data_IF_139097041536
#
_entry.id   IF_139097041536
#
_cell.length_a   1.000
_cell.length_b   1.000
_cell.length_c   1.000
_cell.angle_alpha   90.00
_cell.angle_beta   90.00
_cell.angle_gamma   90.00
#
_symmetry.space_group_name_H-M   'P 1'
#
loop_
_entity.id
_entity.type
_entity.pdbx_description
1 polymer ?
#
# COMPACT_ATOMS: atom_id res chain seq x y z
N UNK A 1 -19.67 19.40 6.07
CA UNK A 1 -19.89 18.03 5.92
C UNK A 1 -18.48 17.09 6.52
N UNK A 2 -18.97 15.94 7.22
CA UNK A 2 -17.89 15.04 7.75
C UNK A 2 -16.77 14.42 6.78
N UNK A 3 -15.74 14.53 6.33
CA UNK A 3 -15.00 13.90 5.26
C UNK A 3 -15.53 12.27 5.58
N UNK A 4 -15.46 11.46 4.52
CA UNK A 4 -15.05 10.37 3.42
C UNK A 4 -13.99 9.38 3.23
N UNK A 5 -13.72 8.44 2.52
CA UNK A 5 -12.83 7.76 2.14
C UNK A 5 -12.53 8.43 0.49
N UNK A 6 -14.05 9.51 -0.20
CA UNK A 6 -13.79 9.85 -1.29
C UNK A 6 -13.00 11.44 -1.38
N UNK A 7 -13.16 11.99 0.16
CA UNK A 7 -12.69 13.34 0.30
C UNK A 7 -11.07 13.61 0.27
N UNK A 8 -10.79 12.26 0.77
CA UNK A 8 -9.13 11.70 1.34
C UNK A 8 -9.09 11.11 -0.40
N UNK A 9 -9.26 10.62 -1.43
CA UNK A 9 -9.00 10.13 -2.44
C UNK A 9 -8.93 11.08 -3.22
N UNK A 10 -9.78 12.36 -3.47
CA UNK A 10 -9.71 13.17 -3.98
C UNK A 10 -8.33 13.93 -3.92
N UNK A 11 -7.90 14.25 -2.69
CA UNK A 11 -6.63 14.86 -2.31
C UNK A 11 -5.55 14.07 -2.58
N UNK A 12 -5.46 12.68 -3.17
CA UNK A 12 -4.13 12.33 -3.04
C UNK A 12 -3.40 12.50 -4.37
N UNK A 13 -3.95 13.46 -5.31
CA UNK A 13 -2.76 13.72 -6.62
C UNK A 13 -2.11 15.43 -5.63
N UNK A 14 -2.90 15.84 -5.38
CA UNK A 14 -2.38 17.13 -4.29
C UNK A 14 -0.95 16.75 -3.63
N UNK A 15 -1.52 15.90 -2.97
CA UNK A 15 -0.79 15.56 -1.31
C UNK A 15 0.58 14.34 -2.47
N UNK A 16 0.14 13.86 -3.63
CA UNK A 16 1.53 12.82 -3.92
C UNK A 16 2.40 14.34 -4.72
N UNK A 17 2.15 15.19 -5.32
CA UNK A 17 2.85 15.92 -6.13
C UNK A 17 3.16 17.33 -5.07
N UNK A 18 2.84 17.39 -4.22
CA UNK A 18 3.91 18.24 -2.85
C UNK A 18 4.82 17.14 -2.18
N UNK A 19 4.31 15.98 -2.30
CA UNK A 19 5.65 15.39 -1.61
C UNK A 19 6.61 15.32 -2.62
N UNK A 20 6.47 15.06 -4.05
CA UNK A 20 6.99 14.72 -5.15
C UNK A 20 8.20 16.22 -5.68
N UNK A 21 7.31 17.51 -5.05
CA UNK A 21 7.93 18.48 -5.51
C UNK A 21 8.66 19.38 -4.07
N UNK A 22 8.43 18.59 -3.22
CA UNK A 22 9.45 18.47 -1.80
C UNK A 22 10.76 17.92 -1.86
N UNK A 23 11.05 17.01 -2.92
CA UNK A 23 11.95 16.35 -3.31
C UNK A 23 13.02 17.22 -3.79
N UNK A 24 14.55 16.94 -2.99
CA UNK A 24 15.10 16.31 -2.58
C UNK A 24 14.84 16.62 -1.46
N UNK A 25 14.52 17.68 -0.86
CA UNK A 25 14.88 18.35 0.70
C UNK A 25 14.09 17.77 1.55
N UNK A 26 12.85 17.14 1.24
CA UNK A 26 12.30 16.77 2.49
C UNK A 26 12.35 15.04 2.74
N UNK A 27 13.24 14.44 2.15
CA UNK A 27 13.00 13.37 2.13
C UNK A 27 14.36 12.01 2.94
N UNK A 28 15.29 12.94 4.19
CA UNK A 28 16.41 12.53 4.57
C UNK A 28 17.38 11.43 3.42
N UNK A 29 19.21 11.12 3.53
CA UNK A 29 19.16 10.42 3.03
C UNK A 29 19.68 9.33 3.87
N UNK A 30 19.84 8.28 3.16
CA UNK A 30 20.42 6.85 3.72
C UNK A 30 21.69 6.41 3.05
N UNK A 31 22.85 6.24 4.01
CA UNK A 31 23.96 6.44 3.28
C UNK A 31 24.27 4.76 3.73
N UNK A 32 25.16 4.00 2.90
CA UNK A 32 26.00 3.15 3.66
C UNK A 32 25.63 2.27 3.92
N UNK A 33 23.68 2.07 3.85
CA UNK A 33 23.18 0.92 4.63
C UNK A 33 22.34 -0.03 3.57
N UNK A 34 22.72 -1.81 3.95
CA UNK A 34 22.34 -1.93 3.21
C UNK A 34 21.38 -3.35 3.76
N UNK A 35 21.10 -3.70 4.80
CA UNK A 35 20.72 -4.65 5.59
C UNK A 35 19.03 -3.66 6.41
N UNK A 36 18.09 -3.39 5.51
CA UNK A 36 17.25 -2.64 5.85
C UNK A 36 16.37 -3.41 6.40
N UNK A 37 15.53 -3.36 7.80
CA UNK A 37 14.09 -3.76 8.83
C UNK A 37 13.43 -3.06 8.80
N UNK A 38 12.22 -3.06 8.35
CA UNK A 38 10.83 -2.91 8.36
C UNK A 38 9.66 -3.52 9.20
N UNK A 39 9.25 -2.49 10.36
CA UNK A 39 8.56 -2.61 11.41
C UNK A 39 7.20 -2.07 11.07
N UNK A 40 6.23 -3.08 10.61
CA UNK A 40 4.77 -2.34 9.93
C UNK A 40 3.63 -3.39 10.45
N UNK A 41 2.46 -2.93 10.69
CA UNK A 41 1.15 -3.18 10.65
C UNK A 41 0.23 -3.20 10.07
N UNK A 42 -1.05 -3.37 9.50
CA UNK A 42 -1.96 -3.13 8.43
C UNK A 42 -1.56 -2.12 7.34
N UNK A 43 -2.16 -1.61 7.22
CA UNK A 43 -1.80 -0.51 5.58
C UNK A 43 -0.30 -0.38 5.77
N UNK A 44 0.14 0.08 6.76
CA UNK A 44 1.50 0.41 6.73
C UNK A 44 2.42 -0.77 6.69
N UNK A 45 2.21 -1.85 6.88
CA UNK A 45 2.95 -3.24 5.78
C UNK A 45 2.81 -3.38 4.61
N UNK A 46 1.86 -3.15 4.51
CA UNK A 46 1.33 -3.09 2.84
C UNK A 46 2.21 -2.04 2.26
N UNK A 47 1.92 -0.99 2.33
CA UNK A 47 3.00 0.42 1.61
C UNK A 47 4.39 -0.17 1.68
N UNK A 48 4.73 -0.60 2.85
CA UNK A 48 6.13 -1.01 2.92
C UNK A 48 6.45 -2.07 1.28
N UNK A 49 5.62 -3.25 1.73
CA UNK A 49 5.29 -4.43 0.48
C UNK A 49 5.61 -3.86 -0.88
N UNK A 50 4.55 -3.14 -1.12
CA UNK A 50 4.43 -1.97 -2.85
C UNK A 50 6.00 -0.96 -2.47
N UNK A 51 6.37 -0.65 -1.44
CA UNK A 51 7.40 0.40 -2.19
C UNK A 51 8.78 -0.68 -2.17
N UNK A 52 9.04 -2.34 -1.28
CA UNK A 52 10.02 -2.99 -1.44
C UNK A 52 11.00 -3.22 -2.62
N UNK A 53 9.98 -3.58 -3.60
CA UNK A 53 10.74 -3.57 -5.17
C UNK A 53 11.56 -2.77 -5.60
N UNK A 54 10.78 -1.68 -5.39
CA UNK A 54 11.27 -0.34 -6.13
C UNK A 54 12.53 0.20 -5.34
N UNK A 55 13.17 -0.04 -4.19
CA UNK A 55 14.12 0.40 -3.50
C UNK A 55 15.15 -0.83 -3.96
N UNK A 56 14.72 -2.09 -3.47
CA UNK A 56 15.85 -3.09 -3.78
C UNK A 56 16.40 -2.74 -5.06
N UNK A 57 15.53 -2.41 -6.17
CA UNK A 57 15.94 -2.47 -7.72
C UNK A 57 16.98 -1.32 -7.79
N UNK A 58 16.72 -0.36 -7.01
CA UNK A 58 17.88 1.08 -7.15
C UNK A 58 18.93 1.22 -6.32
N UNK A 59 18.50 0.41 -5.33
CA UNK A 59 19.65 0.74 -4.35
C UNK A 59 20.65 -1.04 -3.82
N UNK A 60 21.51 -1.00 -3.23
CA UNK A 60 21.91 -2.78 -2.87
C UNK A 60 21.15 -2.88 -1.71
N UNK A 61 20.52 -2.45 -1.20
CA UNK A 61 19.73 -2.73 -0.18
C UNK A 61 18.97 -3.93 0.21
N UNK A 62 19.04 -5.05 1.16
CA UNK A 62 18.04 -5.58 1.26
C UNK A 62 16.95 -5.24 1.89
N UNK A 63 15.78 -5.78 2.09
CA UNK A 63 14.89 -5.09 2.84
C UNK A 63 13.56 -6.36 3.43
N UNK A 64 14.03 -6.68 4.80
CA UNK A 64 12.84 -7.59 5.35
C UNK A 64 11.80 -6.73 5.65
N UNK A 65 10.42 -6.96 5.85
CA UNK A 65 9.29 -6.41 6.68
C UNK A 65 8.52 -7.16 7.04
N UNK A 66 8.73 -6.86 8.51
CA UNK A 66 7.92 -7.75 9.64
C UNK A 66 6.88 -7.21 10.18
N UNK A 67 5.90 -8.12 10.75
CA UNK A 67 5.24 -7.81 11.98
C UNK A 67 5.96 -7.21 13.29
N UNK A 68 5.45 -5.97 13.38
CA UNK A 68 6.35 -6.02 14.94
C UNK A 68 5.93 -6.73 16.19
N UNK A 69 4.69 -7.21 15.87
CA UNK A 69 4.46 -7.95 17.73
C UNK A 69 5.59 -9.30 17.22
N UNK A 70 4.99 -9.98 16.17
CA UNK A 70 5.82 -11.21 16.16
C UNK A 70 7.24 -10.99 16.08
N UNK A 71 7.51 -10.09 15.45
CA UNK A 71 9.40 -9.41 15.62
C UNK A 71 9.59 -9.28 16.87
N UNK A 72 9.05 -9.04 17.91
CA UNK A 72 9.44 -8.28 19.67
C UNK A 72 9.46 -9.88 20.41
N UNK A 73 8.62 -10.57 20.05
CA UNK A 73 8.21 -11.99 20.51
C UNK A 73 8.89 -13.01 20.28
N UNK A 74 9.13 -13.23 19.09
CA UNK A 74 9.70 -14.78 18.23
C UNK A 74 10.88 -14.70 17.32
N UNK A 75 11.06 -13.69 16.90
CA UNK A 75 11.85 -13.55 15.72
C UNK A 75 13.63 -12.90 16.92
N UNK A 76 14.63 -13.43 16.01
CA UNK A 76 16.16 -13.70 16.56
C UNK A 76 16.48 -11.79 16.38
N UNK A 77 16.93 -11.55 16.71
CA UNK A 77 18.08 -10.19 16.26
C UNK A 77 19.04 -10.57 15.34
N UNK A 78 18.80 -9.81 14.16
CA UNK A 78 19.84 -10.14 13.04
C UNK A 78 20.93 -9.34 13.01
N UNK A 79 22.59 -9.41 13.51
CA UNK A 79 23.42 -8.19 13.87
C UNK A 79 23.96 -7.72 12.51
N UNK A 80 23.27 -8.67 11.49
CA UNK A 80 23.89 -7.45 10.43
C UNK A 80 23.05 -6.43 9.48
N UNK A 81 21.95 -6.01 10.38
CA UNK A 81 20.61 -5.49 10.10
C UNK A 81 21.45 -4.35 10.44
N UNK A 82 21.19 -3.20 9.41
CA UNK A 82 22.24 -1.78 9.25
C UNK A 82 21.25 0.08 10.13
N UNK A 83 19.98 -0.58 9.29
CA UNK A 83 18.96 0.39 9.13
C UNK A 83 17.49 -0.57 10.19
N UNK A 84 16.90 0.15 10.40
CA UNK A 84 15.63 -0.25 11.26
C UNK A 84 14.50 0.98 10.85
N UNK A 85 13.54 0.58 10.53
CA UNK A 85 12.53 1.87 10.19
C UNK A 85 11.26 1.19 10.96
N UNK A 86 10.78 1.82 11.66
CA UNK A 86 9.25 1.66 12.07
C UNK A 86 8.06 2.69 10.79
N UNK A 87 7.43 2.06 10.81
CA UNK A 87 6.13 2.71 9.73
C UNK A 87 5.07 2.53 10.37
N UNK A 88 4.43 3.34 10.95
CA UNK A 88 2.55 4.13 11.25
C UNK A 88 2.18 5.47 11.19
N UNK A 89 1.42 5.37 9.84
CA UNK A 89 0.73 6.83 9.99
C UNK A 89 0.37 7.78 11.32
N UNK A 90 -0.31 6.70 12.12
CA UNK A 90 -0.49 7.17 13.40
C UNK A 90 0.69 7.92 14.37
N UNK A 91 1.79 6.94 14.32
CA UNK A 91 2.93 7.02 15.36
C UNK A 91 2.54 6.25 16.47
N UNK A 92 1.40 5.70 16.58
CA UNK A 92 0.60 5.29 18.06
C UNK A 92 0.06 4.10 18.31
N UNK A 93 0.74 3.62 17.39
CA UNK A 93 0.87 1.59 17.00
C UNK A 93 1.29 0.98 18.43
N UNK A 94 1.00 0.70 19.28
CA UNK A 94 1.85 -0.22 20.34
C UNK A 94 3.10 -1.26 20.23
N UNK A 95 2.23 -1.99 19.17
CA UNK A 95 3.11 -3.42 18.88
C UNK A 95 4.40 -2.32 17.81
N UNK A 96 4.66 -1.89 16.81
CA UNK A 96 5.83 -0.84 16.51
C UNK A 96 6.14 -0.42 17.26
N UNK A 97 5.66 0.50 18.22
CA UNK A 97 6.71 1.15 18.90
C UNK A 97 7.24 0.26 19.87
N UNK A 98 7.01 -1.03 20.73
CA UNK A 98 7.46 -1.88 21.36
C UNK A 98 8.50 -2.08 20.66
N UNK A 99 8.25 -2.91 19.51
CA UNK A 99 9.40 -3.35 18.34
C UNK A 99 10.33 -2.72 18.06
N UNK A 100 10.74 -1.58 17.84
CA UNK A 100 11.22 -0.39 17.98
C UNK A 100 12.42 0.16 19.03
N UNK A 101 11.30 -0.11 20.23
CA UNK A 101 12.07 0.24 20.91
C UNK A 101 12.76 -1.26 21.89
N UNK A 102 11.98 -2.77 21.67
CA UNK A 102 12.94 -3.89 21.76
C UNK A 102 14.65 -3.70 21.19
N UNK A 103 14.19 -3.19 19.88
CA UNK A 103 15.89 -3.72 18.85
C UNK A 103 16.90 -2.90 19.47
N UNK A 104 16.71 -1.13 19.94
CA UNK A 104 17.49 -0.51 20.48
C UNK A 104 18.06 -0.92 21.88
N UNK A 105 17.20 -1.96 22.43
CA UNK A 105 18.33 -3.09 23.13
C UNK A 105 18.87 -3.69 23.11
N UNK A 106 19.45 -4.31 22.08
CA UNK A 106 20.68 -5.07 21.19
C UNK A 106 21.08 -4.72 19.81
N UNK A 107 20.53 -3.92 18.97
CA UNK A 107 21.27 -3.54 17.85
C UNK A 107 22.00 -2.36 18.04
N UNK A 108 22.65 -1.61 17.52
CA UNK A 108 23.02 -0.16 17.01
C UNK A 108 22.88 0.11 15.84
N UNK A 109 21.53 -0.46 14.91
CA UNK A 109 21.22 -0.16 13.85
C UNK A 109 20.65 1.54 14.06
N UNK A 110 21.02 2.28 13.04
CA UNK A 110 20.12 3.34 12.71
C UNK A 110 18.51 3.47 12.65
N UNK A 111 17.76 4.32 13.50
CA UNK A 111 16.37 3.74 13.78
C UNK A 111 15.96 4.97 13.11
N UNK A 112 14.54 4.82 12.26
CA UNK A 112 13.99 5.62 11.30
C UNK A 112 12.37 5.33 11.97
N UNK A 113 11.14 6.46 11.40
CA UNK A 113 10.15 6.61 12.15
C UNK A 113 9.64 6.97 11.03
N UNK A 114 8.94 6.41 10.24
CA UNK A 114 7.79 7.06 9.68
C UNK A 114 6.53 7.17 9.41
N UNK A 115 6.02 8.24 9.86
CA UNK A 115 4.64 9.07 10.38
C UNK A 115 4.48 10.17 9.33
N UNK A 116 2.52 10.41 10.10
CA UNK A 116 2.07 11.58 9.95
C UNK A 116 1.99 12.72 11.12
N UNK A 117 2.07 12.13 12.02
CA UNK A 117 1.99 13.06 13.45
C UNK A 117 3.49 13.25 14.03
N UNK A 118 4.32 14.00 13.73
CA UNK A 118 6.01 13.95 14.03
C UNK A 118 5.84 14.98 15.45
N UNK A 119 5.18 14.95 16.17
CA UNK A 119 4.25 14.83 17.91
C UNK A 119 4.42 13.29 18.25
N UNK A 120 3.93 12.65 17.82
CA UNK A 120 3.44 11.55 18.56
C UNK A 120 5.21 10.44 18.93
N UNK A 121 4.57 9.57 19.50
CA UNK A 121 5.54 8.49 20.20
C UNK A 121 6.76 8.06 19.29
N UNK A 122 6.09 7.93 18.35
CA UNK A 122 7.25 7.12 17.51
C UNK A 122 7.96 8.00 16.76
N UNK A 123 8.14 9.24 16.92
CA UNK A 123 8.54 10.36 15.68
C UNK A 123 9.60 10.64 17.09
N UNK A 124 9.38 10.82 17.91
CA UNK A 124 10.16 11.14 19.49
C UNK A 124 11.41 9.88 20.01
N UNK A 125 10.70 8.79 19.32
CA UNK A 125 11.66 7.49 20.15
C UNK A 125 13.01 7.06 19.10
N UNK A 126 12.80 7.60 17.74
CA UNK A 126 14.20 7.02 16.93
C UNK A 126 14.83 8.39 16.58
N UNK A 127 16.08 7.92 15.25
CA UNK A 127 17.21 8.95 15.83
C UNK A 127 16.86 10.32 14.17
N UNK A 128 15.49 9.14 13.23
CA UNK A 128 15.40 10.44 12.11
C UNK A 128 13.72 10.25 12.48
N UNK A 129 13.41 10.73 12.20
CA UNK A 129 11.77 10.78 12.03
C UNK A 129 11.30 11.47 10.56
N UNK A 130 10.26 11.40 9.95
CA UNK A 130 10.30 11.50 8.62
C UNK A 130 8.70 11.62 8.95
N UNK A 131 8.11 12.73 8.00
CA UNK A 131 7.09 13.12 8.19
C UNK A 131 6.33 12.66 6.47
N UNK A 132 5.44 11.77 5.85
CA UNK A 132 4.84 11.02 4.86
C UNK A 132 3.67 12.59 4.28
N UNK A 133 3.78 13.45 5.23
CA UNK A 133 3.29 14.89 4.52
C UNK A 133 1.88 14.62 3.93
N UNK A 134 0.88 13.28 4.27
CA UNK A 134 -0.26 13.50 3.74
C UNK A 134 -1.30 14.30 4.34
N UNK A 135 -1.08 15.35 5.33
CA UNK A 135 -1.33 16.24 6.20
C UNK A 135 -2.87 15.32 7.34
N UNK A 136 -3.74 16.25 7.70
CA UNK A 136 -4.87 15.21 8.56
C UNK A 136 -5.90 14.18 7.94
N UNK A 137 -5.93 12.97 8.08
CA UNK A 137 -6.90 12.21 7.71
C UNK A 137 -7.72 11.50 8.52
N UNK A 138 -8.83 12.07 8.77
CA UNK A 138 -9.66 11.65 9.79
C UNK A 138 -10.87 10.56 9.42
N UNK A 139 -10.46 9.78 8.35
CA UNK A 139 -11.62 8.45 9.04
C UNK A 139 -10.33 7.46 8.77
N UNK A 140 -10.99 6.33 9.43
CA UNK A 140 -10.05 4.66 9.88
C UNK A 140 -9.52 4.18 8.70
N UNK A 141 -10.08 4.28 7.56
CA UNK A 141 -10.24 3.36 6.05
C UNK A 141 -9.18 4.27 5.32
N UNK A 142 -8.35 4.45 5.96
CA UNK A 142 -6.91 5.43 5.07
C UNK A 142 -6.88 5.04 3.55
N UNK A 143 -6.11 6.13 3.02
CA UNK A 143 -6.53 5.90 1.58
C UNK A 143 -5.05 6.69 1.23
N UNK A 144 -5.41 8.47 1.31
CA UNK A 144 -4.44 9.15 1.12
C UNK A 144 -2.95 9.11 1.88
N UNK A 145 -3.09 8.38 3.20
CA UNK A 145 -1.75 8.33 4.13
C UNK A 145 -1.26 6.95 3.76
N UNK A 146 -1.88 5.84 2.81
CA UNK A 146 -1.35 4.57 2.29
C UNK A 146 -0.27 5.40 0.53
N UNK A 147 -0.65 6.12 0.13
CA UNK A 147 -0.23 6.11 -0.87
C UNK A 147 0.97 7.04 -0.65
N UNK A 148 0.63 8.19 0.13
CA UNK A 148 1.59 9.07 0.19
C UNK A 148 2.57 8.17 1.15
N UNK A 149 2.81 7.06 2.20
CA UNK A 149 4.20 6.62 2.77
C UNK A 149 4.65 5.74 1.69
N UNK A 150 3.85 4.77 0.12
CA UNK A 150 4.37 4.57 -0.78
C UNK A 150 5.03 5.23 -1.39
N UNK A 151 5.01 6.79 -1.91
CA UNK A 151 5.68 7.52 -2.44
C UNK A 151 7.37 7.61 -1.34
N UNK A 152 6.76 8.45 -0.10
CA UNK A 152 7.85 8.92 0.90
C UNK A 152 8.69 7.59 0.84
N UNK A 153 8.47 6.15 0.82
CA UNK A 153 8.84 5.54 1.03
C UNK A 153 10.43 4.72 -0.67
N UNK A 154 8.96 5.20 -1.66
CA UNK A 154 9.67 4.92 -2.87
C UNK A 154 11.22 6.43 -2.99
N UNK A 155 10.97 7.17 -3.05
CA UNK A 155 11.42 8.79 -3.01
C UNK A 155 12.63 8.30 -2.10
N UNK A 156 12.35 7.72 -0.79
CA UNK A 156 13.77 7.83 0.16
C UNK A 156 14.63 6.92 -0.37
N UNK A 157 14.12 5.40 -0.93
CA UNK A 157 15.16 4.60 -1.99
C UNK A 157 15.66 5.25 -3.20
N UNK A 158 15.23 6.23 -3.94
CA UNK A 158 15.95 7.04 -5.14
C UNK A 158 16.46 7.82 -4.29
N UNK A 159 16.76 8.55 -3.49
CA UNK A 159 17.48 9.07 -2.80
C UNK A 159 19.34 8.79 -2.23
N UNK A 160 18.67 7.44 -1.77
CA UNK A 160 19.73 6.89 -1.15
C UNK A 160 20.60 5.96 -2.70
N UNK A 161 19.89 5.66 -3.32
CA UNK A 161 20.64 5.29 -4.71
C UNK A 161 21.34 6.26 -5.35
N UNK A 162 20.89 7.43 -5.34
CA UNK A 162 21.87 8.67 -5.70
C UNK A 162 22.76 9.19 -5.24
N UNK A 163 22.85 8.87 -3.39
CA UNK A 163 23.85 9.57 -2.73
C UNK A 163 24.82 7.95 -2.95
N UNK A 164 24.56 6.98 -3.13
CA UNK A 164 25.45 5.91 -2.90
C UNK A 164 25.98 5.42 -4.12
N UNK A 165 25.90 6.55 -5.05
CA UNK A 165 26.10 6.41 -6.61
C UNK A 165 25.71 5.12 -7.28
N UNK A 166 24.73 4.14 -6.91
CA UNK A 166 24.21 3.05 -7.73
C UNK A 166 23.18 3.50 -8.78
N UNK A 167 23.12 4.80 -9.08
CA UNK A 167 22.43 5.82 -9.96
C UNK A 167 22.61 7.16 -10.28
N UNK A 168 23.02 6.95 -11.62
CA UNK A 168 22.98 8.74 -12.02
C UNK A 168 21.82 9.81 -11.90
N UNK A 169 22.29 11.07 -12.01
CA UNK A 169 21.50 11.94 -11.86
C UNK A 169 20.48 12.14 -13.21
N UNK A 170 20.95 11.35 -14.43
CA UNK A 170 19.86 11.38 -15.41
C UNK A 170 18.71 10.38 -15.09
N UNK A 171 19.30 9.09 -14.79
CA UNK A 171 18.45 8.10 -14.03
C UNK A 171 16.74 8.52 -13.06
N UNK A 172 17.80 8.91 -11.92
CA UNK A 172 17.06 9.91 -11.20
C UNK A 172 15.97 10.81 -11.43
N UNK A 173 15.97 11.77 -12.61
CA UNK A 173 15.51 12.32 -13.40
C UNK A 173 14.42 12.19 -14.27
N UNK A 174 14.59 10.31 -14.67
CA UNK A 174 13.58 10.07 -15.42
C UNK A 174 12.61 9.19 -14.67
N UNK A 175 13.37 8.74 -13.24
CA UNK A 175 12.38 8.06 -12.15
C UNK A 175 11.39 9.09 -12.20
N UNK A 176 11.67 10.06 -11.39
CA UNK A 176 10.84 11.64 -10.81
C UNK A 176 9.55 12.07 -12.01
N UNK A 177 9.99 11.59 -13.25
CA UNK A 177 9.28 12.05 -14.55
C UNK A 177 8.07 10.75 -14.44
N UNK A 178 8.91 10.03 -14.18
CA UNK A 178 7.76 8.27 -14.05
C UNK A 178 7.01 8.54 -12.77
N UNK A 179 6.93 9.25 -11.95
CA UNK A 179 6.17 9.52 -10.54
C UNK A 179 5.45 10.51 -10.89
N UNK A 180 6.02 11.64 -11.69
CA UNK A 180 5.27 12.75 -11.92
C UNK A 180 3.97 12.15 -12.59
N UNK A 181 4.30 11.44 -14.45
CA UNK A 181 3.52 11.10 -14.84
C UNK A 181 2.51 10.09 -13.97
N UNK A 182 2.76 9.30 -13.36
CA UNK A 182 1.71 8.24 -12.49
C UNK A 182 1.02 9.54 -11.72
N UNK A 183 1.08 10.38 -11.32
CA UNK A 183 0.36 11.27 -10.18
C UNK A 183 -0.38 11.73 -10.90
N UNK A 184 0.13 12.26 -12.35
CA UNK A 184 -0.97 13.11 -13.34
C UNK A 184 -1.81 12.03 -13.72
N UNK A 185 -2.11 11.21 -13.78
CA UNK A 185 -2.69 10.30 -14.35
C UNK A 185 -4.13 9.94 -13.39
N UNK A 186 -3.88 10.40 -11.75
CA UNK A 186 -4.99 10.12 -10.91
C UNK A 186 -6.32 10.81 -10.86
N UNK A 187 -6.59 11.98 -11.69
CA UNK A 187 -7.63 12.05 -11.75
C UNK A 187 -8.67 11.51 -12.60
N UNK A 188 -7.72 10.84 -14.14
CA UNK A 188 -8.20 9.84 -14.80
C UNK A 188 -8.63 8.67 -14.19
N UNK A 189 -7.43 8.40 -13.64
CA UNK A 189 -7.97 7.02 -12.99
C UNK A 189 -9.00 6.90 -11.59
N UNK A 190 -9.45 7.88 -11.76
CA UNK A 190 -10.85 8.44 -10.83
C UNK A 190 -11.82 7.95 -11.78
N UNK A 191 -12.05 8.88 -12.02
CA UNK A 191 -13.04 9.14 -13.28
C UNK A 191 -13.52 7.73 -14.33
N UNK A 192 -12.33 6.85 -14.45
CA UNK A 192 -12.27 5.66 -15.11
C UNK A 192 -13.17 4.41 -13.98
N UNK A 193 -12.60 4.67 -13.02
CA UNK A 193 -12.99 3.62 -11.75
C UNK A 193 -14.74 4.43 -11.10
N UNK A 194 -15.05 5.03 -11.72
CA UNK A 194 -16.08 5.61 -11.16
C UNK A 194 -17.47 5.10 -12.39
N UNK A 195 -16.45 5.56 -13.56
CA UNK A 195 -17.18 4.31 -15.35
C UNK A 195 -17.48 3.14 -15.00
N UNK A 196 -16.07 2.75 -14.46
CA UNK A 196 -15.69 1.06 -14.00
C UNK A 196 -17.04 0.34 -13.08
N UNK A 197 -16.94 1.32 -12.09
CA UNK A 197 -17.83 0.91 -10.66
C UNK A 197 -19.73 1.16 -11.10
N UNK A 198 -19.49 2.52 -11.95
CA UNK A 198 -21.48 2.05 -12.18
C UNK A 198 -21.51 1.16 -13.44
N UNK A 199 -20.73 0.68 -14.41
CA UNK A 199 -20.77 -0.46 -14.93
C UNK A 199 -21.16 -1.43 -14.64
N UNK A 200 -20.56 -2.23 -13.31
CA UNK A 200 -20.44 -3.97 -13.27
C UNK A 200 -20.93 -3.54 -11.71
N UNK A 201 -21.55 -2.11 -11.06
CA UNK A 201 -22.50 -1.95 -9.60
C UNK A 201 -22.89 -3.04 -9.34
N UNK A 202 -23.98 -3.98 -10.01
CA UNK A 202 -24.51 -4.99 -9.81
C UNK A 202 -24.21 -6.39 -9.20
N UNK A 203 -23.03 -6.53 -10.37
CA UNK A 203 -22.03 -7.78 -9.65
C UNK A 203 -21.57 -7.71 -8.66
N UNK A 204 -20.61 -6.18 -8.38
CA UNK A 204 -19.91 -5.98 -7.49
C UNK A 204 -20.55 -5.76 -5.95
N UNK A 205 -21.42 -5.21 -5.67
CA UNK A 205 -22.40 -5.06 -4.75
C UNK A 205 -23.18 -6.33 -4.37
N UNK A 206 -23.42 -7.42 -5.19
CA UNK A 206 -23.78 -8.65 -4.87
C UNK A 206 -22.78 -10.24 -4.18
N UNK A 207 -21.25 -9.18 -4.49
CA UNK A 207 -20.59 -10.55 -4.22
C UNK A 207 -20.54 -10.70 -2.57
N UNK A 208 -20.55 -12.10 -2.58
CA UNK A 208 -20.09 -12.90 -1.27
C UNK A 208 -18.44 -12.76 -0.80
N UNK A 209 -18.04 -12.85 -1.62
CA UNK A 209 -16.58 -13.07 -1.06
C UNK A 209 -15.47 -12.12 -2.91
N UNK A 210 -14.33 -11.25 -2.39
CA UNK A 210 -13.18 -11.11 -3.42
C UNK A 210 -11.92 -11.46 -3.24
N UNK A 211 -11.29 -11.19 -4.20
CA UNK A 211 -9.73 -11.94 -4.30
C UNK A 211 -9.05 -10.75 -5.12
N UNK A 212 -8.17 -10.82 -4.87
CA UNK A 212 -7.14 -9.72 -5.63
C UNK A 212 -6.10 -10.56 -6.13
N UNK A 213 -5.49 -10.95 -6.90
CA UNK A 213 -4.39 -11.68 -7.46
C UNK A 213 -3.33 -10.57 -8.02
N UNK A 214 -1.95 -11.02 -7.72
CA UNK A 214 -0.85 -9.92 -8.47
C UNK A 214 0.64 -10.49 -8.13
N UNK A 215 1.58 -9.84 -8.55
CA UNK A 215 2.97 -10.37 -8.10
C UNK A 215 4.10 -9.49 -7.85
N UNK A 216 5.09 -10.07 -7.28
CA UNK A 216 5.94 -8.85 -7.33
C UNK A 216 5.81 -7.39 -6.29
N UNK A 217 5.87 -6.56 -6.45
CA UNK A 217 5.47 -5.36 -6.25
C UNK A 217 3.98 -5.53 -6.32
N UNK A 218 3.18 -5.99 -7.04
CA UNK A 218 1.42 -5.79 -6.87
C UNK A 218 0.88 -6.46 -5.95
N UNK A 219 2.20 -7.44 -4.97
CA UNK A 219 1.38 -8.44 -3.85
C UNK A 219 0.90 -7.37 -2.57
N UNK A 220 1.65 -6.18 -2.41
CA UNK A 220 1.41 -5.03 -1.21
C UNK A 220 0.18 -4.22 -2.16
N UNK A 221 -0.29 -4.33 -3.17
CA UNK A 221 -1.82 -3.85 -3.45
C UNK A 221 -2.91 -4.48 -3.07
N UNK A 222 -2.29 -6.16 -3.38
CA UNK A 222 -3.43 -6.75 -3.06
C UNK A 222 -3.76 -6.84 -2.02
N UNK A 223 -2.88 -7.02 -1.13
CA UNK A 223 -2.97 -6.98 0.79
C UNK A 223 -3.38 -6.01 1.37
N UNK A 224 -3.31 -5.03 0.65
CA UNK A 224 -3.94 -3.22 0.82
C UNK A 224 -5.60 -3.18 0.14
N UNK A 225 -5.91 -3.95 -0.92
CA UNK A 225 -7.25 -4.31 -1.32
C UNK A 225 -7.77 -5.02 0.17
N UNK A 226 -7.56 -6.41 0.01
CA UNK A 226 -8.04 -7.01 1.15
C UNK A 226 -8.55 -6.20 2.63
N UNK A 227 -7.56 -5.60 2.97
CA UNK A 227 -7.72 -4.64 4.10
C UNK A 227 -8.57 -3.57 3.83
N UNK A 228 -8.80 -2.58 2.89
CA UNK A 228 -9.83 -2.30 2.52
C UNK A 228 -10.76 -2.35 2.68
N UNK A 229 -11.10 -3.57 1.74
CA UNK A 229 -12.72 -3.95 1.81
C UNK A 229 -12.94 -4.82 2.93
N UNK A 230 -12.42 -5.68 3.66
CA UNK A 230 -11.91 -6.36 4.97
C UNK A 230 -13.06 -4.83 5.90
N UNK A 231 -12.39 -4.12 6.10
CA UNK A 231 -12.99 -2.71 7.11
C UNK A 231 -13.75 -2.42 6.72
N UNK A 232 -14.29 -2.35 5.30
CA UNK A 232 -15.83 -1.27 4.81
C UNK A 232 -16.34 -2.27 4.08
N UNK A 233 -16.35 -3.33 2.77
CA UNK A 233 -16.99 -3.83 2.14
C UNK A 233 -17.46 -5.09 2.95
N UNK A 234 -16.97 -5.39 4.21
CA UNK A 234 -17.32 -6.59 5.48
C UNK A 234 -17.64 -7.99 4.86
N UNK A 235 -17.25 -8.28 4.05
CA UNK A 235 -16.90 -9.42 3.12
C UNK A 235 -15.78 -10.09 3.20
N UNK A 236 -15.35 -11.32 3.35
CA UNK A 236 -14.33 -12.06 3.24
C UNK A 236 -13.69 -11.80 1.90
N UNK A 237 -12.41 -11.02 2.23
CA UNK A 237 -11.54 -10.41 1.16
C UNK A 237 -10.38 -10.90 1.17
N UNK A 238 -9.67 -11.19 -0.08
CA UNK A 238 -8.40 -11.71 0.23
C UNK A 238 -7.62 -11.30 -0.76
N UNK A 239 -6.25 -10.96 -0.36
CA UNK A 239 -4.87 -10.18 -1.43
C UNK A 239 -3.72 -11.17 -1.58
N UNK A 240 -3.99 -11.89 -2.57
CA UNK A 240 -2.76 -13.21 -2.71
C UNK A 240 -1.64 -13.04 -3.78
N UNK A 241 -0.74 -12.96 -3.51
CA UNK A 241 0.56 -13.68 -4.62
C UNK A 241 -0.12 -15.07 -5.48
N UNK A 242 -0.02 -14.39 -6.97
CA UNK A 242 -0.12 -15.44 -7.95
C UNK A 242 0.49 -16.92 -7.81
N UNK A 243 1.52 -17.31 -7.46
CA UNK A 243 1.94 -18.84 -7.50
C UNK A 243 1.31 -19.14 -5.94
N UNK A 244 1.02 -18.62 -4.80
CA UNK A 244 0.59 -18.81 -3.63
C UNK A 244 -0.66 -19.36 -3.95
N UNK A 245 -1.49 -18.86 -4.80
CA UNK A 245 -3.03 -19.08 -5.04
C UNK A 245 -3.17 -20.19 -6.22
N UNK A 246 -2.06 -20.70 -6.58
CA UNK A 246 -1.79 -22.08 -8.10
C UNK A 246 -1.92 -23.39 -6.37
N UNK A 247 -1.31 -23.03 -5.25
CA UNK A 247 -1.12 -23.93 -4.38
C UNK A 247 -2.25 -23.99 -3.02
N UNK A 248 -3.77 -23.85 -3.87
CA UNK A 248 -4.22 -24.53 -2.60
C UNK A 248 -5.47 -23.45 -2.91
N UNK A 249 -5.34 -22.04 -2.81
CA UNK A 249 -6.38 -21.03 -2.82
C UNK A 249 -7.50 -21.24 -3.96
N UNK A 250 -6.70 -22.02 -5.57
CA UNK A 250 -7.43 -22.16 -6.43
C UNK A 250 -8.83 -23.16 -6.51
N UNK A 251 -9.05 -24.59 -4.78
CA UNK A 251 -9.68 -25.24 -4.89
C UNK A 251 -11.25 -24.23 -4.37
N UNK A 252 -11.05 -23.48 -3.60
CA UNK A 252 -12.05 -22.32 -3.28
C UNK A 252 -13.31 -21.75 -4.11
N UNK A 253 -12.59 -21.54 -5.16
CA UNK A 253 -12.95 -20.70 -6.31
C UNK A 253 -14.44 -21.89 -6.53
N UNK A 254 -15.25 -20.50 -6.96
CA UNK A 254 -17.02 -20.94 -6.85
C UNK A 254 -16.89 -20.00 -7.98
N UNK A 255 -18.95 -19.88 -8.43
CA UNK A 255 -19.40 -18.82 -9.63
C UNK A 255 -19.71 -18.09 -8.70
N UNK A 256 -20.09 -17.85 -7.32
CA UNK A 256 -19.56 -16.42 -6.82
C UNK A 256 -18.91 -15.64 -6.43
N UNK A 257 -17.85 -16.08 -6.77
CA UNK A 257 -15.90 -15.12 -6.47
C UNK A 257 -15.95 -14.45 -7.34
N UNK A 258 -15.85 -13.33 -6.67
CA UNK A 258 -15.32 -11.84 -7.56
C UNK A 258 -13.34 -11.96 -7.70
N UNK A 259 -13.08 -11.97 -8.77
CA UNK A 259 -11.47 -12.28 -8.98
C UNK A 259 -11.26 -10.75 -9.41
N UNK A 260 -9.68 -10.28 -9.19
CA UNK A 260 -9.25 -8.80 -9.26
C UNK A 260 -7.97 -9.62 -9.83
N UNK A 261 -7.66 -9.27 -11.09
CA UNK A 261 -6.12 -9.66 -11.83
C UNK A 261 -5.61 -7.76 -11.52
N UNK A 262 -4.35 -7.93 -11.09
CA UNK A 262 -3.39 -6.80 -10.83
C UNK A 262 -2.75 -7.14 -12.57
N UNK A 263 -2.82 -6.14 -13.14
CA UNK A 263 -2.24 -6.70 -14.88
C UNK A 263 -1.01 -5.48 -14.47
N UNK A 264 0.45 -5.72 -14.95
CA UNK A 264 1.39 -5.12 -15.33
C UNK A 264 2.15 -5.43 -16.06
N UNK A 265 2.88 -5.19 -17.33
CA UNK A 265 4.15 -5.69 -17.92
C UNK A 265 5.02 -6.41 -17.13
N UNK A 266 5.12 -7.35 -17.39
CA UNK A 266 6.71 -7.91 -16.38
C UNK A 266 7.26 -9.32 -16.87
N UNK A 267 8.26 -10.13 -16.42
CA UNK A 267 8.42 -11.58 -16.55
C UNK A 267 7.28 -12.23 -15.64
N UNK A 268 6.31 -11.72 -15.38
CA UNK A 268 5.13 -12.99 -14.73
C UNK A 268 3.93 -12.80 -15.43
N UNK A 269 3.64 -12.00 -16.55
CA UNK A 269 2.62 -11.34 -17.31
C UNK A 269 2.09 -12.52 -17.87
N UNK A 270 2.58 -13.93 -18.75
CA UNK A 270 1.93 -14.85 -19.83
C UNK A 270 1.42 -15.56 -18.57
N UNK A 271 1.69 -15.53 -17.18
CA UNK A 271 1.51 -16.71 -16.01
C UNK A 271 0.07 -16.19 -15.89
N UNK A 272 -0.06 -15.00 -15.36
CA UNK A 272 -0.78 -14.43 -14.76
C UNK A 272 -1.97 -14.04 -15.65
N UNK A 273 -1.61 -13.75 -17.07
CA UNK A 273 -2.92 -14.45 -17.77
C UNK A 273 -3.55 -15.54 -17.89
N UNK A 274 -2.74 -16.65 -18.00
CA UNK A 274 -2.77 -18.08 -18.25
C UNK A 274 -3.67 -18.37 -17.13
N UNK A 275 -3.01 -18.26 -15.90
CA UNK A 275 -4.29 -17.86 -14.55
C UNK A 275 -5.90 -17.49 -14.82
N UNK A 276 -5.62 -16.43 -15.24
CA UNK A 276 -6.94 -15.25 -15.36
C UNK A 276 -7.88 -16.58 -16.61
N UNK A 277 -7.79 -16.94 -17.65
CA UNK A 277 -8.15 -17.32 -18.65
C UNK A 277 -8.36 -18.96 -18.15
N UNK A 278 -7.97 -19.54 -17.34
CA UNK A 278 -8.47 -20.57 -16.03
C UNK A 278 -9.89 -20.27 -15.80
N UNK A 279 -9.55 -19.61 -14.57
CA UNK A 279 -10.57 -19.21 -14.05
C UNK A 279 -11.84 -18.05 -14.30
N UNK A 280 -11.46 -17.62 -15.70
CA UNK A 280 -13.15 -17.17 -16.11
C UNK A 280 -14.02 -18.72 -16.44
N UNK A 281 -13.49 -19.80 -16.68
CA UNK A 281 -14.00 -21.39 -16.28
C UNK A 281 -14.84 -21.37 -15.37
N UNK A 282 -14.04 -20.91 -14.34
CA UNK A 282 -14.82 -21.19 -12.62
C UNK A 282 -15.83 -20.00 -12.35
N UNK A 283 -15.87 -18.73 -12.72
CA UNK A 283 -16.69 -18.31 -11.84
C UNK A 283 -16.89 -16.90 -13.29
N UNK A 284 -18.30 -16.13 -13.37
CA UNK A 284 -18.05 -15.21 -15.04
C UNK A 284 -17.67 -13.90 -14.09
N UNK A 285 -17.35 -13.90 -12.95
CA UNK A 285 -16.97 -12.16 -12.17
C UNK A 285 -15.25 -12.04 -12.01
N UNK A 286 -14.81 -12.44 -13.57
CA UNK A 286 -13.26 -11.76 -13.20
C UNK A 286 -13.35 -10.60 -14.05
N UNK A 287 -12.23 -9.48 -13.16
CA UNK A 287 -11.84 -8.24 -13.31
C UNK A 287 -10.37 -8.25 -13.54
N UNK A 288 -10.18 -7.18 -14.58
CA UNK A 288 -8.49 -7.10 -14.57
C UNK A 288 -8.04 -5.31 -14.18
N UNK A 289 -7.30 -5.07 -13.32
CA UNK A 289 -6.84 -3.70 -13.35
C UNK A 289 -5.45 -3.54 -14.14
N UNK A 290 -5.77 -2.68 -14.89
CA UNK A 290 -4.23 -2.68 -15.98
C UNK A 290 -3.53 -2.07 -16.50
N UNK A 291 -2.41 -1.84 -15.51
CA UNK A 291 -1.18 -0.53 -16.26
C UNK A 291 -0.82 -0.80 -17.30
N UNK A 292 -1.64 0.42 -18.56
CA UNK A 292 -1.80 0.82 -19.94
C UNK A 292 -2.95 0.27 -20.61
N UNK A 293 -2.92 0.53 -21.46
CA UNK A 293 -4.59 0.13 -22.25
C UNK A 293 -4.77 -1.18 -22.62
N UNK A 294 -6.44 -1.32 -22.30
CA UNK A 294 -6.62 -2.49 -22.66
C UNK A 294 -8.38 -2.50 -23.44
N UNK A 295 -9.02 -3.09 -24.63
CA UNK A 295 -9.71 -3.02 -24.99
C UNK A 295 -11.18 -4.54 -24.25
N UNK A 296 -10.89 -5.09 -23.27
CA UNK A 296 -11.35 -6.16 -23.13
C UNK A 296 -11.97 -5.76 -22.07
N UNK A 297 -13.55 -6.50 -22.01
CA UNK A 297 -14.60 -6.14 -21.14
C UNK A 297 -14.29 -6.10 -19.72
N UNK A 298 -14.75 -5.99 -18.79
CA UNK A 298 -14.02 -5.88 -17.42
C UNK A 298 -12.52 -5.81 -17.05
N UNK A 299 -11.97 -4.80 -17.78
CA UNK A 299 -10.63 -4.71 -17.71
C UNK A 299 -10.54 -3.07 -17.04
N UNK A 300 -10.17 -2.70 -16.03
CA UNK A 300 -10.20 -1.17 -15.90
C UNK A 300 -8.65 -0.97 -15.94
N UNK A 301 -8.62 -0.33 -17.04
CA UNK A 301 -7.14 0.16 -17.64
C UNK A 301 -6.94 1.41 -17.04
N UNK A 302 -5.35 1.46 -16.72
CA UNK A 302 -4.72 2.78 -16.20
C UNK A 302 -3.65 3.35 -17.28
N UNK A 303 -3.62 4.27 -17.71
CA UNK A 303 -3.22 4.49 -18.88
C UNK A 303 -2.18 5.64 -18.05
N UNK A 304 -0.99 5.45 -17.93
CA UNK A 304 0.37 5.43 -17.20
C UNK A 304 1.64 5.04 -17.96
N UNK A 305 2.62 5.48 -17.84
CA UNK A 305 3.53 5.24 -18.58
C UNK A 305 4.52 5.02 -17.40
N UNK A 306 4.28 3.92 -16.16
CA UNK A 306 5.01 3.44 -15.17
C UNK A 306 5.91 2.04 -15.53
N UNK A 307 6.87 1.71 -14.74
CA UNK A 307 7.35 0.79 -14.15
C UNK A 307 6.30 -0.15 -13.59
N UNK A 308 7.12 -1.46 -13.64
CA UNK A 308 6.31 -2.85 -12.23
C UNK A 308 6.48 -2.33 -10.88
N UNK A 309 7.54 -1.36 -10.71
CA UNK A 309 8.21 -0.76 -9.43
C UNK A 309 7.14 0.25 -9.00
N UNK A 310 7.20 0.86 -9.80
CA UNK A 310 6.21 2.35 -9.84
C UNK A 310 5.04 1.76 -9.56
N UNK A 311 4.26 1.35 -10.73
CA UNK A 311 2.82 0.69 -10.52
C UNK A 311 1.71 0.50 -9.24
N UNK A 312 2.44 0.50 -8.37
CA UNK A 312 1.85 0.17 -6.58
C UNK A 312 0.90 1.81 -6.27
N UNK A 313 2.18 2.63 -6.58
CA UNK A 313 1.71 3.78 -6.65
C UNK A 313 0.07 4.49 -6.59
N UNK A 314 -0.69 3.75 -8.04
CA UNK A 314 -1.45 4.00 -8.83
C UNK A 314 -2.46 3.06 -8.91
N UNK A 315 -1.74 1.53 -8.40
CA UNK A 315 -2.52 0.43 -9.01
C UNK A 315 -3.75 0.21 -7.72
N UNK A 316 -3.16 1.00 -6.65
CA UNK A 316 -4.17 0.69 -5.49
C UNK A 316 -5.58 1.72 -5.01
N UNK A 317 -5.25 2.99 -6.33
CA UNK A 317 -6.26 4.03 -5.94
C UNK A 317 -7.80 3.57 -6.40
N UNK A 318 -7.65 2.38 -7.26
CA UNK A 318 -9.13 1.57 -7.79
C UNK A 318 -9.80 1.02 -6.88
N UNK A 319 -9.20 0.46 -6.29
CA UNK A 319 -9.17 -0.21 -4.96
C UNK A 319 -9.81 0.59 -3.73
N UNK A 320 -9.27 1.51 -3.82
CA UNK A 320 -10.22 2.60 -3.00
C UNK A 320 -11.28 3.14 -2.92
N UNK A 321 -11.57 3.26 -4.26
CA UNK A 321 -12.59 3.60 -4.76
C UNK A 321 -13.94 2.66 -4.60
N UNK A 322 -13.74 1.74 -5.08
CA UNK A 322 -14.44 0.54 -4.66
C UNK A 322 -14.86 0.05 -3.69
N UNK A 323 -13.71 -0.11 -2.30
CA UNK A 323 -13.91 -0.71 -1.61
C UNK A 323 -15.28 0.30 -0.92
N UNK A 324 -15.20 2.12 -0.75
CA UNK A 324 -16.08 2.67 -0.74
C UNK A 324 -17.57 2.71 -1.01
N UNK A 325 -17.52 2.51 -2.72
CA UNK A 325 -18.64 2.65 -3.30
C UNK A 325 -19.57 1.10 -2.79
N UNK A 326 -18.52 0.15 -3.14
CA UNK A 326 -19.47 -1.12 -2.61
C UNK A 326 -20.00 -1.24 -1.08
N UNK A 327 -19.07 -0.81 -0.44
CA UNK A 327 -19.79 -0.63 0.99
C UNK A 327 -20.76 0.24 0.89
N UNK A 328 -20.92 1.33 0.42
CA UNK A 328 -22.14 2.28 0.64
C UNK A 328 -23.35 1.64 0.36
N UNK A 329 -23.36 1.16 -1.18
CA UNK A 329 -24.19 0.39 -1.74
C UNK A 329 -24.90 -1.24 -0.93
N UNK A 330 -23.76 -1.45 -0.28
CA UNK A 330 -24.35 -2.44 0.56
C UNK A 330 -25.62 -2.14 1.73
N UNK A 331 -25.25 -0.57 2.07
CA UNK A 331 -25.64 -0.05 3.43
C UNK A 331 -24.57 -0.20 4.31
N UNK A 332 -23.28 -0.50 4.19
CA UNK A 332 -22.20 -0.47 5.33
C UNK A 332 -22.22 0.69 6.30
N UNK A 333 -22.30 2.03 5.91
CA UNK A 333 -22.29 3.39 6.13
C UNK A 333 -20.94 3.81 6.66
N UNK A 334 -20.40 4.00 5.82
CA UNK A 334 -19.26 3.76 6.66
C UNK A 334 -18.73 5.45 7.38
N UNK A 335 -19.23 6.36 7.61
CA UNK A 335 -19.99 7.37 8.21
C UNK A 335 -20.34 7.51 9.59
N UNK A 336 -20.87 5.86 9.81
CA UNK A 336 -21.06 5.59 11.27
C UNK A 336 -20.04 4.65 11.61
N UNK A 337 -19.21 5.33 12.81
CA UNK A 337 -17.91 4.63 13.47
C UNK A 337 -18.66 3.11 13.86
N UNK A 338 -17.79 2.04 14.07
CA UNK A 338 -17.93 0.82 14.32
C UNK A 338 -16.39 0.60 15.34
N UNK A 339 -16.58 -0.24 16.55
CA UNK A 339 -15.56 -0.98 17.14
C UNK A 339 -14.60 0.41 17.61
N UNK A 340 -15.13 1.79 18.29
CA UNK A 340 -14.13 2.54 18.65
C UNK A 340 -13.46 2.21 19.86
N UNK A 341 -13.51 1.37 20.85
CA UNK A 341 -13.07 1.35 21.77
C UNK A 341 -12.36 0.00 21.42
N UNK A 342 -12.15 -0.66 20.71
CA UNK A 342 -11.17 -1.97 20.55
C UNK A 342 -9.50 -1.87 20.45
N UNK A 343 -9.08 -0.88 19.71
CA UNK A 343 -7.92 -0.54 19.63
C UNK A 343 -7.19 -0.57 21.39
N UNK A 344 -8.33 0.56 22.37
CA UNK A 344 -7.62 0.76 23.43
C UNK A 344 -8.14 -0.33 24.58
N UNK A 345 -9.08 -1.23 24.09
CA UNK A 345 -9.43 -2.32 25.08
C UNK A 345 -8.60 -3.28 24.98
N UNK A 346 -8.20 -3.57 23.47
CA UNK A 346 -7.00 -4.98 23.00
C UNK A 346 -5.42 -4.36 23.51
N UNK A 347 -5.09 -2.95 23.82
CA UNK A 347 -3.94 -2.54 23.76
C UNK A 347 -3.03 -2.50 22.45
N UNK A 348 -3.83 -2.49 21.22
CA UNK A 348 -2.93 -2.14 20.32
C UNK A 348 -3.07 -1.15 19.80
N UNK A 349 -3.63 0.00 20.29
CA UNK A 349 -3.40 1.56 20.18
C UNK A 349 -3.14 2.37 21.86
N UNK A 350 -2.02 3.17 21.91
CA UNK A 350 -1.82 4.03 22.91
C UNK A 350 -2.82 5.19 23.15
N UNK A 351 -3.94 5.43 22.45
CA UNK A 351 -4.97 6.39 22.87
C UNK A 351 -6.19 6.06 21.57
N UNK A 352 -7.57 6.95 22.04
CA UNK A 352 -8.60 6.64 21.04
C UNK A 352 -8.31 7.11 20.03
N UNK A 353 -8.88 6.53 18.65
CA UNK A 353 -8.69 6.84 16.87
C UNK A 353 -9.03 8.52 17.42
N UNK A 354 -8.20 9.70 16.14
CA UNK A 354 -8.69 10.94 15.91
C UNK A 354 -9.50 11.13 14.77
N UNK A 355 -10.65 10.76 14.97
CA UNK A 355 -11.88 10.67 13.70
C UNK A 355 -13.22 11.19 13.84
N UNK A 356 -12.40 12.42 14.82
CA UNK A 356 -13.48 13.69 15.09
C UNK A 356 -14.41 15.10 14.03
#
# INVERSE_FOLDING_TARGET
>A
MKPTMMTYIHQQHEVLLNILNGYPKTIPVIQDKNEWLILATGSSINAAKSAKYYIEKLTRARITIEEPFNYQFFEKPNPAIDLVMGVSQSGESTSTLNAMRHIKQYSNAQTYGVTSKMDSELAKSVDIAIDIQNGEERVGYVTKGYTATILTLMLLGLRSARADGAISEQQEHAELAMFKAAIDAIPTIIDDTETFYQTWKDELVASPRFTSIGYGPAVGVCQEMATKFAETVRVPSQGIEMETFMHGPYFEVNPQHRIFFIEVESVAKERLLLLREYEKKCTPFIYSLKIGKSDEPRTLSIDAKVSEYIAPLIAVIPFQILAHHIAEDKGNNLGQRIFTDFGVSVKSKTKPGDYN
#
